data_IF_636292999879
#
_entry.id   IF_636292999879
#
_cell.length_a   1.000
_cell.length_b   1.000
_cell.length_c   1.000
_cell.angle_alpha   90.00
_cell.angle_beta   90.00
_cell.angle_gamma   90.00
#
_symmetry.space_group_name_H-M   'P 1'
#
loop_
_entity.id
_entity.type
_entity.pdbx_description
1 polymer ?
#
# COMPACT_ATOMS: atom_id res chain seq x y z
N UNK A 1 15.31 -49.58 -52.48
CA UNK A 1 14.17 -48.87 -51.33
C UNK A 1 14.84 -47.97 -50.77
N UNK A 2 14.62 -46.79 -50.52
CA UNK A 2 15.53 -45.45 -50.10
C UNK A 2 14.33 -44.98 -49.02
N UNK A 3 15.08 -45.17 -47.99
CA UNK A 3 14.69 -44.48 -46.43
C UNK A 3 14.85 -43.03 -46.22
N UNK A 4 13.88 -42.15 -46.54
CA UNK A 4 14.03 -40.52 -46.26
C UNK A 4 14.02 -40.07 -45.04
N UNK A 5 15.18 -39.77 -44.20
CA UNK A 5 14.98 -39.24 -42.66
C UNK A 5 14.65 -37.74 -42.73
N UNK A 6 13.46 -37.67 -42.25
CA UNK A 6 12.41 -35.98 -41.91
C UNK A 6 13.32 -35.76 -40.73
N UNK A 7 14.56 -35.01 -40.72
CA UNK A 7 15.01 -33.77 -40.00
C UNK A 7 13.72 -33.05 -39.27
N UNK A 8 13.39 -32.95 -38.07
CA UNK A 8 12.05 -32.03 -37.68
C UNK A 8 12.87 -30.75 -36.72
N UNK A 9 13.12 -29.76 -37.28
CA UNK A 9 13.77 -29.01 -36.87
C UNK A 9 12.93 -28.00 -35.94
N UNK A 10 12.90 -28.74 -34.71
CA UNK A 10 12.40 -27.64 -33.42
C UNK A 10 12.83 -25.95 -33.56
N UNK A 11 12.05 -25.34 -33.72
CA UNK A 11 12.94 -23.81 -33.36
C UNK A 11 11.77 -23.88 -32.15
N UNK A 12 12.88 -23.77 -31.46
CA UNK A 12 12.51 -22.94 -30.02
C UNK A 12 12.08 -21.77 -30.01
N UNK A 13 10.97 -21.10 -29.78
CA UNK A 13 10.53 -19.55 -29.53
C UNK A 13 10.84 -19.43 -28.14
N UNK A 14 12.26 -18.58 -28.24
CA UNK A 14 12.39 -17.96 -27.24
C UNK A 14 11.79 -16.54 -26.75
N UNK A 15 10.38 -16.79 -25.89
CA UNK A 15 9.99 -15.76 -25.53
C UNK A 15 11.06 -14.98 -24.95
N UNK A 16 11.31 -13.84 -25.45
CA UNK A 16 12.09 -12.35 -24.87
C UNK A 16 11.33 -12.05 -23.49
N UNK A 17 11.50 -12.65 -22.38
CA UNK A 17 11.07 -11.61 -21.37
C UNK A 17 11.53 -10.27 -21.13
N UNK A 18 10.78 -9.71 -21.44
CA UNK A 18 11.57 -7.90 -21.18
C UNK A 18 11.59 -7.66 -19.83
N UNK A 19 12.95 -6.89 -19.64
CA UNK A 19 12.86 -6.59 -18.37
C UNK A 19 12.31 -5.60 -17.91
N UNK A 20 11.76 -5.67 -16.65
CA UNK A 20 10.89 -4.32 -15.95
C UNK A 20 12.32 -3.31 -15.74
N UNK A 21 11.12 -2.28 -16.31
CA UNK A 21 12.06 -0.73 -16.45
C UNK A 21 12.66 -0.63 -15.08
N UNK A 22 11.83 -1.14 -13.96
CA UNK A 22 12.15 -1.00 -12.45
C UNK A 22 12.21 -2.00 -11.52
N UNK A 23 12.78 -1.95 -10.61
CA UNK A 23 12.81 -2.95 -9.24
C UNK A 23 11.57 -2.94 -8.57
N UNK A 24 10.91 -3.86 -8.00
CA UNK A 24 9.95 -4.26 -7.06
C UNK A 24 10.03 -4.60 -5.95
N UNK A 25 9.73 -3.80 -4.45
CA UNK A 25 10.12 -3.81 -3.21
C UNK A 25 8.72 -3.95 -2.70
N UNK A 26 8.70 -5.18 -2.24
CA UNK A 26 7.37 -5.20 -0.96
C UNK A 26 7.64 -4.58 0.23
N UNK A 27 6.89 -3.94 0.89
CA UNK A 27 6.51 -3.51 2.16
C UNK A 27 4.86 -3.90 2.44
N UNK A 28 5.66 -4.95 3.89
CA UNK A 28 3.93 -5.60 3.84
C UNK A 28 3.58 -4.29 5.16
N UNK A 29 2.12 -4.74 5.79
CA UNK A 29 1.26 -4.27 6.49
C UNK A 29 1.37 -4.86 7.98
N UNK A 30 0.46 -4.19 9.06
CA UNK A 30 0.63 -4.50 10.52
C UNK A 30 0.18 -6.14 10.70
N UNK A 31 1.02 -7.01 11.32
CA UNK A 31 0.67 -8.45 11.64
C UNK A 31 0.12 -8.35 13.45
N UNK A 32 -0.91 -8.45 13.29
CA UNK A 32 -1.74 -8.86 14.96
C UNK A 32 -1.04 -9.91 15.75
N UNK A 33 -0.73 -11.44 14.96
CA UNK A 33 0.25 -11.83 15.75
C UNK A 33 1.19 -11.85 16.74
N UNK A 34 1.80 -10.64 15.99
CA UNK A 34 3.13 -10.49 16.57
C UNK A 34 3.10 -9.32 17.98
N UNK A 35 2.19 -8.85 18.04
CA UNK A 35 1.92 -8.44 19.24
C UNK A 35 2.16 -9.05 20.93
N UNK A 36 1.84 -10.54 20.28
CA UNK A 36 1.77 -11.88 21.51
C UNK A 36 3.11 -12.57 21.30
N UNK A 37 3.84 -12.66 20.07
CA UNK A 37 4.65 -13.43 19.82
C UNK A 37 5.47 -13.14 19.41
N UNK A 38 6.36 -12.52 20.45
CA UNK A 38 7.36 -11.69 19.95
C UNK A 38 8.33 -12.56 19.84
N UNK A 39 9.07 -12.91 18.24
CA UNK A 39 10.18 -13.74 18.46
C UNK A 39 10.89 -12.79 17.19
N UNK A 40 12.16 -12.18 16.81
CA UNK A 40 12.74 -11.90 16.07
C UNK A 40 13.05 -12.61 14.66
N UNK A 41 13.30 -13.92 15.46
CA UNK A 41 13.57 -14.88 14.04
C UNK A 41 12.90 -14.90 12.87
N UNK A 42 11.39 -14.74 13.53
CA UNK A 42 10.49 -15.13 12.44
C UNK A 42 9.92 -14.03 11.61
N UNK A 43 10.56 -12.76 11.66
CA UNK A 43 10.52 -11.48 11.23
C UNK A 43 10.39 -11.68 9.22
N UNK A 44 11.28 -12.28 8.98
CA UNK A 44 11.15 -12.83 7.78
C UNK A 44 10.56 -13.93 7.29
N UNK A 45 10.42 -15.11 7.41
CA UNK A 45 8.93 -15.64 7.30
C UNK A 45 7.39 -15.32 7.42
N UNK A 46 7.84 -14.43 8.56
CA UNK A 46 6.30 -14.04 8.25
C UNK A 46 5.83 -12.95 7.59
N UNK A 47 7.34 -12.07 6.81
CA UNK A 47 6.84 -11.08 6.09
C UNK A 47 6.77 -11.67 4.76
N UNK A 48 7.33 -13.23 4.37
CA UNK A 48 7.30 -14.21 3.24
C UNK A 48 5.82 -14.37 3.28
N UNK A 49 5.25 -14.91 4.58
CA UNK A 49 4.08 -15.60 4.30
C UNK A 49 2.99 -14.47 4.70
N UNK A 50 3.27 -13.28 4.29
CA UNK A 50 2.31 -12.02 4.30
C UNK A 50 2.02 -11.91 2.72
N UNK A 51 2.86 -11.82 1.88
CA UNK A 51 2.69 -11.63 0.75
C UNK A 51 2.40 -12.96 -0.38
N UNK A 52 2.08 -14.08 0.49
CA UNK A 52 2.00 -14.82 -0.68
C UNK A 52 2.89 -15.64 -1.73
N UNK A 53 2.96 -16.49 -2.42
CA UNK A 53 3.34 -16.78 -3.47
C UNK A 53 3.55 -15.56 -4.63
N UNK A 54 2.23 -15.38 -5.11
CA UNK A 54 1.96 -14.56 -6.60
C UNK A 54 3.03 -13.42 -6.25
N UNK A 55 2.62 -12.51 -4.90
CA UNK A 55 3.30 -11.21 -5.20
C UNK A 55 5.11 -11.30 -4.95
N UNK A 56 5.05 -12.05 -4.06
CA UNK A 56 6.67 -12.75 -4.16
C UNK A 56 7.54 -13.39 -5.25
N UNK A 57 6.77 -14.29 -5.82
CA UNK A 57 7.24 -14.41 -7.17
C UNK A 57 7.54 -13.16 -8.53
N UNK A 58 7.17 -12.70 -8.44
CA UNK A 58 7.42 -11.09 -9.19
C UNK A 58 8.19 -9.95 -8.16
N UNK A 59 7.87 -10.06 -6.96
CA UNK A 59 8.99 -8.93 -5.96
C UNK A 59 10.58 -9.06 -6.30
N UNK A 60 11.27 -8.10 -6.85
CA UNK A 60 12.70 -8.28 -6.56
C UNK A 60 13.58 -8.32 -4.99
N UNK A 61 12.62 -7.87 -4.22
CA UNK A 61 12.96 -7.26 -3.04
C UNK A 61 11.93 -7.31 -1.95
N UNK A 62 12.33 -7.50 -0.82
CA UNK A 62 11.09 -7.26 0.52
C UNK A 62 11.87 -6.37 1.77
N UNK A 63 11.04 -6.30 2.23
CA UNK A 63 11.75 -5.19 3.35
C UNK A 63 10.63 -5.44 4.68
N UNK A 64 11.01 -6.52 5.65
CA UNK A 64 9.91 -7.39 6.69
C UNK A 64 10.29 -6.31 8.01
N UNK A 65 9.68 -6.01 8.96
CA UNK A 65 9.77 -5.26 10.14
C UNK A 65 8.35 -6.38 10.80
N UNK A 66 9.20 -5.78 12.46
CA UNK A 66 8.20 -5.99 13.49
C UNK A 66 7.15 -5.37 13.54
N UNK A 67 5.58 -5.95 13.92
CA UNK A 67 5.03 -5.19 14.26
C UNK A 67 4.67 -4.40 15.92
N UNK A 68 5.75 -5.66 16.80
CA UNK A 68 5.93 -4.98 18.34
C UNK A 68 6.95 -4.27 18.54
N UNK A 69 7.26 -3.19 17.48
CA UNK A 69 8.36 -2.32 17.61
C UNK A 69 7.83 -0.87 17.30
N UNK A 70 8.03 0.15 17.38
CA UNK A 70 8.30 1.65 17.08
C UNK A 70 8.41 1.60 15.70
N UNK A 71 8.18 2.32 14.77
CA UNK A 71 8.56 2.76 13.36
C UNK A 71 9.79 3.71 13.78
N UNK A 72 9.52 5.14 14.62
CA UNK A 72 10.85 5.72 14.79
C UNK A 72 12.00 5.01 16.32
N UNK A 73 11.90 4.35 15.66
CA UNK A 73 12.58 2.98 16.90
C UNK A 73 13.18 1.93 16.39
N UNK A 74 13.41 0.98 17.16
CA UNK A 74 13.69 -0.40 16.62
C UNK A 74 13.24 -0.73 14.96
N UNK A 75 12.57 -0.31 14.77
CA UNK A 75 11.99 -0.66 13.28
C UNK A 75 12.83 -0.05 12.54
N UNK A 76 12.98 1.53 12.39
CA UNK A 76 14.35 2.17 11.69
C UNK A 76 15.62 1.52 11.48
N UNK A 77 16.15 1.07 13.44
CA UNK A 77 18.09 1.46 13.29
C UNK A 77 17.81 -0.16 12.81
N UNK A 78 17.09 -1.25 13.52
CA UNK A 78 17.23 -2.73 13.51
C UNK A 78 16.71 -2.97 12.50
N UNK A 79 15.73 -2.77 11.55
CA UNK A 79 15.48 -3.28 10.41
C UNK A 79 15.09 -2.52 9.32
N UNK A 80 14.91 -1.48 9.09
CA UNK A 80 14.56 -0.62 7.92
C UNK A 80 16.31 -0.33 7.44
N UNK A 81 17.15 0.41 8.36
CA UNK A 81 18.59 0.71 7.89
C UNK A 81 19.46 -0.45 7.43
N UNK A 82 19.22 -1.78 8.24
CA UNK A 82 20.41 -2.17 7.41
C UNK A 82 20.21 -3.06 5.99
N UNK A 83 18.72 -2.97 6.15
CA UNK A 83 18.22 -3.51 4.97
C UNK A 83 18.12 -2.58 3.61
N UNK A 84 17.85 -1.25 3.93
CA UNK A 84 18.29 -0.21 2.91
C UNK A 84 19.69 0.30 2.36
N UNK A 85 20.61 -0.02 3.55
CA UNK A 85 22.13 -0.19 3.13
C UNK A 85 22.51 -1.37 2.41
N UNK A 86 22.29 -2.39 2.65
CA UNK A 86 22.19 -3.90 1.88
C UNK A 86 21.86 -3.38 0.51
N UNK A 87 20.53 -2.70 0.11
CA UNK A 87 19.93 -2.44 -0.99
C UNK A 87 20.82 -1.41 -1.56
N UNK A 88 21.39 -0.29 -0.88
CA UNK A 88 21.97 0.58 -1.91
C UNK A 88 23.50 0.23 -2.10
N UNK A 89 24.02 -0.55 -1.53
CA UNK A 89 25.49 -1.33 -1.60
C UNK A 89 25.38 -2.48 -2.76
N UNK A 90 24.29 -2.93 -3.11
CA UNK A 90 23.79 -4.40 -4.04
C UNK A 90 23.12 -3.12 -5.02
N UNK A 91 23.01 -1.71 -5.51
CA UNK A 91 22.63 -1.03 -6.09
C UNK A 91 21.05 -1.20 -7.15
N UNK A 92 20.72 -1.68 -6.14
CA UNK A 92 19.07 -2.90 -6.43
C UNK A 92 18.58 -1.91 -6.71
N UNK A 93 17.90 -0.45 -6.18
CA UNK A 93 17.33 0.85 -6.77
C UNK A 93 18.03 1.74 -7.86
N UNK A 94 19.20 1.07 -8.64
CA UNK A 94 19.95 2.52 -9.50
C UNK A 94 19.21 2.42 -10.77
N UNK A 95 18.12 1.31 -10.94
CA UNK A 95 17.70 1.38 -12.14
C UNK A 95 16.22 1.98 -11.85
N UNK A 96 15.99 2.26 -10.63
CA UNK A 96 14.54 2.58 -10.02
C UNK A 96 14.17 1.68 -9.30
N UNK A 97 13.29 1.66 -8.36
CA UNK A 97 12.42 0.92 -7.47
C UNK A 97 10.89 1.52 -7.25
N UNK A 98 10.05 0.63 -7.76
CA UNK A 98 8.52 0.88 -6.89
C UNK A 98 8.66 -0.24 -5.58
N UNK A 99 7.90 0.95 -4.65
CA UNK A 99 7.63 0.76 -3.65
C UNK A 99 5.67 -0.30 -3.58
N UNK A 100 6.23 -1.33 -3.39
CA UNK A 100 4.36 -1.59 -3.43
C UNK A 100 4.21 -2.26 -1.81
N UNK A 101 3.49 -1.24 -1.13
CA UNK A 101 2.76 -1.37 0.11
C UNK A 101 2.15 -1.90 -0.03
N UNK A 102 1.11 -2.27 1.51
CA UNK A 102 -0.03 -2.94 2.09
C UNK A 102 -0.84 -1.98 3.48
N UNK A 103 -1.63 -1.10 3.16
CA UNK A 103 -1.72 -1.23 4.92
C UNK A 103 -0.80 -0.55 5.84
N UNK A 104 -0.41 -0.85 6.74
CA UNK A 104 0.78 0.11 7.57
C UNK A 104 1.74 -0.05 6.99
N UNK A 105 2.54 -0.92 5.73
CA UNK A 105 3.05 -0.50 4.95
C UNK A 105 3.40 0.45 4.32
N UNK A 106 2.02 1.29 3.81
CA UNK A 106 2.23 2.50 3.51
C UNK A 106 2.88 3.79 4.88
N UNK A 107 2.21 4.02 5.56
CA UNK A 107 3.42 4.43 6.71
C UNK A 107 5.11 4.65 6.84
N UNK A 108 5.18 3.19 6.74
CA UNK A 108 6.74 2.89 6.80
C UNK A 108 7.30 3.14 5.62
N UNK A 109 6.95 3.31 4.45
CA UNK A 109 7.29 3.39 3.56
C UNK A 109 7.65 4.95 3.45
N UNK A 110 6.67 5.78 3.63
CA UNK A 110 6.45 7.09 4.15
C UNK A 110 7.76 7.80 4.98
N UNK A 111 8.21 6.94 5.88
CA UNK A 111 9.55 6.82 6.76
C UNK A 111 10.53 6.88 6.30
N UNK A 112 10.51 5.55 5.18
CA UNK A 112 11.83 5.17 4.33
C UNK A 112 12.17 6.60 3.74
N UNK A 113 11.04 7.08 2.71
CA UNK A 113 11.30 8.61 1.86
C UNK A 113 12.02 9.09 2.37
N UNK A 114 11.12 9.86 3.27
CA UNK A 114 11.71 11.12 4.36
C UNK A 114 13.54 10.91 4.73
N UNK A 115 13.77 9.52 5.00
CA UNK A 115 14.67 9.21 6.11
C UNK A 115 15.93 9.00 5.40
N UNK A 116 15.60 7.72 4.21
CA UNK A 116 16.55 7.10 3.72
C UNK A 116 17.81 7.88 2.80
N UNK A 117 16.98 8.90 2.92
CA UNK A 117 18.20 9.91 1.42
C UNK A 117 19.80 10.30 2.81
N UNK A 118 19.12 10.99 3.98
CA UNK A 118 19.96 11.45 4.51
C UNK A 118 21.03 10.53 4.92
N UNK A 119 20.13 9.05 5.87
CA UNK A 119 21.11 8.08 6.93
C UNK A 119 22.09 7.54 5.52
N UNK A 120 21.56 7.14 3.91
CA UNK A 120 22.69 6.68 2.93
C UNK A 120 23.71 7.42 2.84
N UNK A 121 23.14 8.78 2.38
CA UNK A 121 24.93 9.67 2.17
C UNK A 121 25.58 10.00 3.52
N UNK A 122 24.70 9.81 4.86
CA UNK A 122 26.14 10.31 5.93
C UNK A 122 26.65 8.57 6.27
N UNK A 123 26.52 7.79 5.59
CA UNK A 123 27.25 6.40 5.45
C UNK A 123 28.34 6.48 4.19
N UNK A 124 27.90 7.57 3.47
CA UNK A 124 28.61 7.51 2.06
C UNK A 124 28.14 6.74 1.27
N UNK A 125 26.69 6.43 0.91
CA UNK A 125 26.40 5.72 0.21
C UNK A 125 25.51 6.81 -0.91
N UNK A 126 24.87 5.46 -2.04
CA UNK A 126 24.02 6.36 -2.18
C UNK A 126 22.54 6.01 -2.52
N UNK A 127 21.91 7.68 -2.21
CA UNK A 127 20.11 7.10 -2.13
C UNK A 127 19.31 6.15 -3.08
N UNK A 128 18.62 5.60 -2.63
CA UNK A 128 17.72 4.58 -3.70
C UNK A 128 16.95 5.65 -4.41
N UNK A 129 16.87 5.16 -5.26
CA UNK A 129 16.35 5.68 -6.42
C UNK A 129 14.54 5.29 -6.64
N UNK A 130 13.80 5.60 -5.21
CA UNK A 130 12.95 5.27 -5.41
C UNK A 130 11.64 6.02 -6.37
N UNK A 131 10.95 5.52 -7.75
CA UNK A 131 10.05 6.25 -8.35
C UNK A 131 9.07 6.75 -8.27
N UNK A 132 8.36 5.51 -7.32
CA UNK A 132 7.05 5.42 -7.43
C UNK A 132 6.85 4.53 -6.24
N UNK A 133 5.38 4.69 -5.03
CA UNK A 133 4.95 4.09 -4.43
C UNK A 133 3.28 3.25 -4.88
N UNK A 134 3.84 2.17 -4.93
CA UNK A 134 1.91 1.46 -5.40
C UNK A 134 1.21 1.39 -3.90
N UNK A 135 0.53 1.87 -3.14
CA UNK A 135 -0.11 2.17 -1.75
C UNK A 135 -1.20 1.38 -2.01
N UNK A 136 -1.40 -0.23 -1.44
CA UNK A 136 -3.10 -0.99 -1.70
C UNK A 136 -3.39 -0.91 -0.56
N UNK A 137 -4.44 -0.42 -0.40
CA UNK A 137 -5.31 -0.28 0.57
C UNK A 137 -4.20 0.43 2.27
N UNK A 138 -3.61 1.42 1.79
CA UNK A 138 -2.63 2.17 2.68
C UNK A 138 -2.80 3.14 3.76
N UNK A 139 -2.53 2.69 4.80
CA UNK A 139 -2.90 3.33 6.07
C UNK A 139 -1.63 4.70 6.67
N UNK A 140 -1.18 5.25 5.53
CA UNK A 140 -0.20 6.19 5.78
C UNK A 140 -0.68 7.76 6.92
N UNK A 141 -2.57 7.81 6.61
CA UNK A 141 -3.15 8.69 7.31
C UNK A 141 -3.10 8.23 8.98
N UNK A 142 -2.81 6.78 9.46
CA UNK A 142 -3.63 6.11 10.11
C UNK A 142 -4.56 5.34 10.11
N UNK A 143 -5.08 4.89 10.97
CA UNK A 143 -6.85 4.18 11.43
C UNK A 143 -6.99 4.32 12.72
N UNK A 144 -8.83 4.99 12.62
CA UNK A 144 -9.07 5.25 13.98
C UNK A 144 -9.28 3.66 14.69
N UNK A 145 -8.68 2.58 13.90
CA UNK A 145 -8.90 1.27 14.72
C UNK A 145 -7.71 1.64 15.84
N UNK A 146 -6.64 1.86 15.28
CA UNK A 146 -5.36 1.98 16.09
C UNK A 146 -5.36 3.06 17.50
N UNK A 147 -6.18 3.94 17.21
CA UNK A 147 -6.67 5.16 18.53
C UNK A 147 -7.38 3.72 19.45
N UNK A 148 -8.47 3.38 18.87
CA UNK A 148 -9.57 2.44 19.34
C UNK A 148 -8.95 1.34 20.47
N UNK A 149 -7.75 0.90 19.70
CA UNK A 149 -7.11 -0.25 20.70
C UNK A 149 -5.78 -0.05 21.23
N UNK A 150 -5.27 1.54 21.47
CA UNK A 150 -4.64 2.32 22.05
C UNK A 150 -5.65 2.70 23.33
N UNK A 151 -6.35 3.07 23.22
CA UNK A 151 -7.64 3.34 24.17
C UNK A 151 -8.30 1.74 25.01
N UNK A 152 -8.32 0.54 24.21
CA UNK A 152 -8.57 -0.57 24.95
C UNK A 152 -7.57 -0.50 25.95
N UNK A 153 -6.02 -0.58 25.45
CA UNK A 153 -4.95 -1.10 26.21
C UNK A 153 -4.96 -0.09 27.46
N UNK A 154 -5.52 0.74 27.51
CA UNK A 154 -5.29 1.66 28.51
C UNK A 154 -6.86 1.80 29.40
N UNK A 155 -7.34 0.65 29.61
CA UNK A 155 -8.84 0.12 30.19
C UNK A 155 -9.55 1.64 29.93
N UNK A 156 -9.82 2.11 28.94
CA UNK A 156 -10.52 3.27 28.47
C UNK A 156 -12.00 2.91 27.14
N UNK A 157 -11.94 1.60 27.07
CA UNK A 157 -12.95 1.40 26.15
C UNK A 157 -13.85 1.19 26.86
N UNK A 158 -15.10 0.88 26.02
CA UNK A 158 -16.48 0.16 26.49
C UNK A 158 -16.37 -0.99 25.69
N UNK A 159 -17.63 -2.22 26.02
CA UNK A 159 -17.74 -3.35 25.35
C UNK A 159 -17.55 -3.50 24.23
N UNK A 160 -18.60 -1.99 23.31
CA UNK A 160 -18.49 -2.20 21.79
C UNK A 160 -17.44 -2.28 20.99
N UNK A 161 -16.21 -1.07 21.67
CA UNK A 161 -15.31 -0.63 21.12
C UNK A 161 -14.32 -1.99 21.35
N UNK A 162 -13.81 -2.69 22.47
CA UNK A 162 -13.82 -3.81 22.77
C UNK A 162 -13.96 -4.87 21.63
N UNK A 163 -15.21 -5.26 21.29
CA UNK A 163 -15.80 -5.74 20.69
C UNK A 163 -15.10 -5.75 19.36
N UNK A 164 -15.24 -4.38 18.20
CA UNK A 164 -14.32 -3.69 17.08
C UNK A 164 -13.05 -4.03 17.46
N UNK A 165 -12.24 -4.03 17.90
CA UNK A 165 -10.97 -3.91 18.52
C UNK A 165 -10.62 -5.63 18.20
N UNK A 166 -11.03 -6.68 19.22
CA UNK A 166 -11.16 -7.47 18.55
C UNK A 166 -11.59 -8.35 17.63
N UNK A 167 -12.45 -7.52 16.88
CA UNK A 167 -13.29 -7.94 15.87
C UNK A 167 -11.70 -7.91 14.36
N UNK A 168 -10.92 -7.10 14.67
CA UNK A 168 -9.99 -6.69 13.50
C UNK A 168 -8.74 -7.46 13.99
N UNK A 169 -8.30 -7.18 15.15
CA UNK A 169 -7.03 -7.74 15.70
C UNK A 169 -6.77 -9.48 15.75
N UNK A 170 -8.13 -10.11 15.97
CA UNK A 170 -8.86 -11.28 15.68
C UNK A 170 -8.68 -11.81 17.28
N UNK A 171 -8.01 -10.68 18.38
CA UNK A 171 -7.92 -11.04 19.73
C UNK A 171 -8.05 -10.07 20.46
N UNK A 172 -7.66 -10.42 21.74
CA UNK A 172 -7.86 -9.24 22.74
C UNK A 172 -6.37 -8.44 22.71
N UNK A 173 -6.72 -6.79 22.47
CA UNK A 173 -5.31 -5.87 22.73
C UNK A 173 -4.61 -6.59 24.01
N UNK A 174 -3.41 -6.48 23.92
CA UNK A 174 -2.45 -6.79 25.31
C UNK A 174 -1.91 -5.56 25.68
N UNK A 175 -0.94 -5.73 26.24
CA UNK A 175 0.43 -4.40 26.63
C UNK A 175 1.33 -3.93 25.88
N UNK A 176 1.56 -4.85 24.72
CA UNK A 176 2.55 -4.42 23.38
C UNK A 176 1.30 -4.39 22.14
N UNK A 177 2.23 -2.57 22.13
CA UNK A 177 1.18 -1.68 21.30
C UNK A 177 2.23 -1.89 19.94
N UNK A 178 3.20 -1.61 19.92
CA UNK A 178 4.28 -1.66 19.09
C UNK A 178 4.08 -0.19 17.86
N UNK A 179 3.94 -0.60 16.71
CA UNK A 179 3.43 0.19 15.81
C UNK A 179 1.80 0.35 15.90
N UNK A 180 1.39 0.12 16.83
CA UNK A 180 -0.49 0.73 16.78
C UNK A 180 0.23 2.14 17.30
N UNK A 181 0.63 2.26 18.12
CA UNK A 181 0.96 4.00 18.53
C UNK A 181 1.22 4.85 17.66
N UNK A 182 2.11 3.62 16.28
CA UNK A 182 2.32 4.98 14.90
C UNK A 182 0.80 5.08 14.49
N UNK A 183 -0.05 4.41 14.24
CA UNK A 183 -0.87 3.91 13.19
C UNK A 183 -2.06 5.09 13.59
N UNK A 184 -1.83 5.53 15.15
CA UNK A 184 -2.80 6.34 15.69
C UNK A 184 -3.12 7.86 14.50
N UNK A 185 -4.29 8.03 14.19
CA UNK A 185 -4.57 8.58 13.52
C UNK A 185 -3.82 10.20 13.22
N UNK A 186 -3.45 10.97 14.84
CA UNK A 186 -2.74 11.90 14.45
C UNK A 186 -1.15 11.33 14.65
N UNK A 187 -0.64 10.74 15.05
CA UNK A 187 0.58 10.16 15.10
C UNK A 187 1.30 9.95 13.41
N UNK A 188 0.73 9.01 12.70
CA UNK A 188 0.33 8.74 11.91
C UNK A 188 0.85 9.78 10.73
N UNK A 189 0.31 10.86 10.52
CA UNK A 189 0.59 11.91 10.21
C UNK A 189 1.47 13.13 10.27
N UNK A 190 2.30 12.78 11.61
CA UNK A 190 3.39 13.55 12.21
C UNK A 190 4.46 12.96 12.14
N UNK A 191 3.91 11.34 11.59
CA UNK A 191 5.90 10.61 11.88
C UNK A 191 6.93 10.77 10.77
N UNK A 192 6.23 11.34 9.78
CA UNK A 192 6.84 11.45 8.17
C UNK A 192 6.28 12.65 7.55
N UNK A 193 7.26 13.38 7.53
CA UNK A 193 6.42 14.33 6.35
C UNK A 193 5.89 13.96 5.00
N UNK A 194 5.60 14.88 4.76
CA UNK A 194 5.14 14.60 3.21
C UNK A 194 6.48 14.04 2.30
N UNK A 195 6.01 13.20 1.28
CA UNK A 195 7.12 12.65 0.69
C UNK A 195 7.21 14.05 -0.47
N UNK A 196 8.54 14.05 -0.87
CA UNK A 196 9.09 15.66 -2.11
C UNK A 196 8.27 15.58 -3.08
N UNK A 197 8.19 15.97 -3.65
CA UNK A 197 7.14 16.39 -5.27
C UNK A 197 8.16 15.30 -5.98
N UNK A 198 8.73 14.63 -5.86
CA UNK A 198 9.85 13.44 -6.39
C UNK A 198 9.08 12.01 -6.86
N UNK A 199 8.52 11.65 -5.91
CA UNK A 199 7.70 10.24 -5.33
C UNK A 199 6.42 10.60 -5.96
N UNK A 200 5.71 9.89 -6.92
CA UNK A 200 4.58 9.84 -6.66
C UNK A 200 3.63 8.77 -6.27
N UNK A 201 2.76 8.28 -5.15
CA UNK A 201 1.92 7.46 -5.10
C UNK A 201 0.90 7.42 -5.60
N UNK A 202 0.64 6.17 -6.03
CA UNK A 202 -0.64 5.49 -6.16
C UNK A 202 -1.18 4.89 -5.83
N UNK A 203 -2.72 4.93 -5.33
CA UNK A 203 -2.87 4.53 -4.17
C UNK A 203 -4.76 3.72 -4.18
N UNK A 204 -4.58 2.61 -4.08
CA UNK A 204 -5.28 1.77 -4.23
C UNK A 204 -6.33 1.69 -3.28
N UNK A 205 -7.74 2.10 -2.94
CA UNK A 205 -8.43 2.10 -1.99
C UNK A 205 -9.16 1.16 -1.80
N UNK A 206 -9.98 -0.01 -1.23
CA UNK A 206 -10.50 -0.77 -0.92
C UNK A 206 -11.53 -0.53 -0.88
N UNK A 207 -13.00 -0.56 -0.71
CA UNK A 207 -14.23 -0.09 -0.41
C UNK A 207 -15.35 -1.37 -0.28
N UNK A 208 -14.69 -2.20 0.42
CA UNK A 208 -15.37 -3.65 0.63
C UNK A 208 -15.69 -3.86 2.09
N UNK A 209 -16.62 -4.38 2.53
CA UNK A 209 -16.88 -4.81 3.71
C UNK A 209 -16.73 -6.06 4.60
N UNK A 210 -16.06 -5.83 5.76
CA UNK A 210 -15.36 -7.02 6.30
C UNK A 210 -16.28 -7.30 7.75
N UNK A 211 -15.69 -7.90 8.43
CA UNK A 211 -16.16 -8.13 9.59
C UNK A 211 -17.79 -7.75 9.93
N UNK A 212 -18.81 -7.92 9.13
CA UNK A 212 -19.99 -8.18 9.31
C UNK A 212 -20.32 -6.64 9.71
N UNK A 213 -19.78 -5.44 8.96
CA UNK A 213 -19.54 -3.78 9.45
C UNK A 213 -19.11 -3.82 10.99
N UNK A 214 -18.90 -4.57 11.73
CA UNK A 214 -18.53 -4.07 13.03
C UNK A 214 -17.58 -2.85 13.58
N UNK A 215 -16.89 -2.52 12.51
CA UNK A 215 -15.97 -1.65 12.93
C UNK A 215 -16.13 -0.06 11.62
N UNK A 216 -17.33 -0.56 11.23
CA UNK A 216 -18.17 0.49 10.08
C UNK A 216 -18.63 1.93 11.17
N UNK A 217 -18.99 1.55 11.96
CA UNK A 217 -19.54 2.47 13.11
C UNK A 217 -18.16 3.44 13.97
N UNK A 218 -17.18 3.05 13.48
CA UNK A 218 -15.83 3.85 13.91
C UNK A 218 -14.73 4.55 13.28
N UNK A 219 -15.38 4.40 11.72
CA UNK A 219 -14.33 4.31 10.28
C UNK A 219 -15.20 5.23 9.33
N UNK A 220 -14.98 6.55 9.20
CA UNK A 220 -16.40 7.61 8.63
C UNK A 220 -16.28 7.64 7.50
N UNK A 221 -16.87 7.20 6.77
CA UNK A 221 -17.32 8.14 5.54
C UNK A 221 -16.85 6.44 4.57
N UNK A 222 -16.50 6.36 3.18
CA UNK A 222 -15.79 5.72 2.68
C UNK A 222 -14.33 4.59 3.37
N UNK A 223 -14.72 3.29 3.31
CA UNK A 223 -13.19 2.42 3.79
C UNK A 223 -13.39 1.02 3.66
N UNK A 224 -12.27 0.44 3.74
CA UNK A 224 -12.52 -0.98 3.81
C UNK A 224 -12.30 -1.99 4.79
N UNK A 225 -12.97 -1.61 5.99
CA UNK A 225 -13.42 -1.92 7.31
C UNK A 225 -12.24 -1.78 7.97
N UNK A 226 -10.87 -1.24 7.75
CA UNK A 226 -9.48 -1.47 8.46
C UNK A 226 -9.00 0.11 8.69
N UNK A 227 -8.87 0.76 7.40
CA UNK A 227 -8.41 1.94 6.70
C UNK A 227 -9.74 2.91 6.82
N UNK A 228 -10.18 4.02 6.85
CA UNK A 228 -11.14 5.19 6.51
C UNK A 228 -10.32 5.72 5.05
N UNK A 229 -11.56 6.03 4.31
CA UNK A 229 -10.55 6.59 2.82
C UNK A 229 -9.69 8.26 3.19
N UNK A 230 -9.79 8.53 4.09
CA UNK A 230 -8.87 9.84 4.34
C UNK A 230 -7.74 9.72 4.55
N UNK A 231 -7.57 8.54 5.22
CA UNK A 231 -5.98 7.85 5.46
C UNK A 231 -5.76 7.42 4.02
N UNK A 232 -6.60 6.49 3.34
CA UNK A 232 -6.40 5.53 2.26
C UNK A 232 -5.90 6.44 0.91
N UNK A 233 -6.71 7.92 0.93
CA UNK A 233 -6.61 8.10 -0.18
C UNK A 233 -5.51 9.32 -0.20
N UNK A 234 -4.83 9.72 0.68
CA UNK A 234 -4.03 10.62 0.92
C UNK A 234 -4.25 12.21 1.05
N UNK A 235 -5.51 11.98 2.07
CA UNK A 235 -5.57 13.25 3.13
C UNK A 235 -4.68 13.59 3.99
N UNK A 236 -4.03 14.71 4.32
CA UNK A 236 -3.60 15.00 5.03
C UNK A 236 -4.13 15.62 6.63
N UNK A 237 -5.16 15.32 6.76
CA UNK A 237 -6.32 15.55 7.95
C UNK A 237 -7.15 14.86 8.07
N UNK A 238 -7.78 14.23 9.50
CA UNK A 238 -8.80 13.62 9.56
C UNK A 238 -10.06 13.91 9.00
N UNK A 239 -11.38 13.23 8.81
CA UNK A 239 -12.30 13.54 8.41
C UNK A 239 -11.83 13.61 7.05
N UNK A 240 -11.11 14.15 6.02
CA UNK A 240 -11.37 15.02 4.86
C UNK A 240 -12.02 13.59 4.08
N UNK A 241 -12.96 12.76 3.90
CA UNK A 241 -13.60 11.75 3.14
C UNK A 241 -13.59 11.48 1.73
N UNK A 242 -13.75 13.15 1.30
CA UNK A 242 -13.60 12.95 -0.44
C UNK A 242 -11.99 13.15 -1.09
N UNK A 243 -11.33 13.04 -0.06
CA UNK A 243 -9.92 12.83 -1.01
C UNK A 243 -9.93 11.96 -1.68
N UNK A 244 -10.70 11.00 -2.09
CA UNK A 244 -10.40 9.72 -3.22
C UNK A 244 -11.65 10.37 -4.61
N UNK A 245 -12.20 11.97 -4.44
CA UNK A 245 -12.90 12.65 -5.52
C UNK A 245 -12.14 12.86 -6.86
N UNK A 246 -13.37 12.60 -7.88
CA UNK A 246 -12.32 13.35 -9.25
C UNK A 246 -12.22 14.92 -8.75
N UNK A 247 -12.48 15.26 -7.90
CA UNK A 247 -11.72 17.13 -7.41
C UNK A 247 -10.06 16.52 -7.17
N UNK A 248 -9.58 15.43 -7.09
CA UNK A 248 -8.10 15.32 -7.10
C UNK A 248 -7.63 15.00 -8.59
N UNK A 249 -6.90 15.76 -9.20
CA UNK A 249 -6.37 15.54 -10.69
C UNK A 249 -5.57 14.08 -10.19
N UNK A 250 -4.71 13.54 -11.90
CA UNK A 250 -4.34 12.35 -12.20
C UNK A 250 -2.61 13.12 -12.00
N UNK A 251 -2.34 14.01 -11.56
CA UNK A 251 -1.10 14.66 -11.10
C UNK A 251 -1.09 15.21 -9.82
N UNK A 252 -1.99 13.87 -8.99
CA UNK A 252 -2.02 14.37 -7.52
C UNK A 252 -2.26 15.70 -7.18
N UNK A 253 -3.15 16.83 -7.62
CA UNK A 253 -3.23 17.92 -7.17
C UNK A 253 -5.01 18.23 -7.55
N UNK A 254 -5.86 18.95 -6.78
CA UNK A 254 -6.52 19.51 -6.47
C UNK A 254 -7.47 20.02 -7.62
N UNK A 255 -8.02 19.75 -8.34
CA UNK A 255 -8.71 20.17 -9.90
C UNK A 255 -9.71 21.38 -9.05
N UNK A 256 -10.18 21.58 -8.37
CA UNK A 256 -11.35 22.02 -8.56
C UNK A 256 -10.97 23.41 -6.92
N UNK A 257 -11.65 24.23 -6.45
CA UNK A 257 -11.63 25.54 -5.58
C UNK A 257 -11.98 24.80 -4.69
N UNK A 258 -13.64 23.89 -5.04
CA UNK A 258 -14.58 23.54 -3.15
C UNK A 258 -13.41 21.67 -3.53
N UNK A 259 -12.36 21.70 -3.69
CA UNK A 259 -11.70 20.36 -4.29
C UNK A 259 -11.08 20.29 -2.01
N UNK A 260 -10.83 18.89 -2.18
CA UNK A 260 -10.17 18.58 -0.77
C UNK A 260 -9.01 19.21 0.15
N UNK A 261 -9.64 19.94 1.35
CA UNK A 261 -8.76 20.81 2.28
C UNK A 261 -7.47 19.35 2.82
N UNK A 262 -5.99 20.14 2.41
CA UNK A 262 -5.19 20.09 3.02
C UNK A 262 -4.88 17.74 2.93
N UNK A 263 -4.89 17.98 1.29
CA UNK A 263 -4.94 16.78 0.01
C UNK A 263 -3.46 17.01 0.18
N UNK A 264 -2.73 15.62 -0.10
CA UNK A 264 -1.33 15.38 -0.73
C UNK A 264 -1.31 15.88 -1.65
N UNK A 265 0.19 16.27 -2.08
CA UNK A 265 0.25 16.65 -3.55
C UNK A 265 1.17 15.27 -3.77
N UNK A 266 0.72 15.19 -4.93
CA UNK A 266 1.66 13.64 -5.96
C UNK A 266 1.11 12.41 -5.33
N UNK A 267 -0.23 12.46 -4.77
CA UNK A 267 -1.04 10.90 -4.39
C UNK A 267 -2.32 11.07 -5.72
N UNK A 268 -2.17 9.92 -6.07
CA UNK A 268 -2.95 10.07 -7.07
C UNK A 268 -4.01 8.70 -6.76
N UNK A 269 -5.35 8.96 -5.87
CA UNK A 269 -6.17 7.96 -5.24
C UNK A 269 -6.95 7.31 -6.29
N UNK A 270 -6.94 6.69 -6.07
CA UNK A 270 -7.64 5.33 -7.09
C UNK A 270 -9.03 4.21 -6.30
N UNK A 271 -10.32 4.23 -6.57
CA UNK A 271 -10.86 3.03 -5.51
C UNK A 271 -11.00 2.23 -6.47
N UNK A 272 -10.93 1.00 -5.74
CA UNK A 272 -11.43 -0.45 -6.11
C UNK A 272 -13.10 -1.14 -5.63
N UNK A 273 -13.08 -1.92 -6.13
CA UNK A 273 -14.37 -2.12 -6.53
C UNK A 273 -14.52 -2.67 -5.22
N UNK A 274 -16.17 -2.24 -4.69
CA UNK A 274 -16.93 -2.76 -3.19
C UNK A 274 -16.67 -4.69 -3.02
N UNK A 275 -15.74 -5.26 -3.83
CA UNK A 275 -15.44 -6.89 -3.86
C UNK A 275 -14.07 -6.71 -2.91
N UNK A 276 -13.54 -5.51 -2.73
CA UNK A 276 -12.40 -5.44 -2.30
C UNK A 276 -12.16 -5.12 -0.91
N UNK A 277 -12.24 -5.80 0.20
CA UNK A 277 -11.68 -5.25 2.36
C UNK A 277 -10.18 -5.08 1.86
N UNK A 278 -9.69 -4.78 3.32
CA UNK A 278 -8.65 -4.72 3.59
C UNK A 278 -7.76 -5.84 3.31
N UNK A 279 -8.05 -6.80 3.47
CA UNK A 279 -7.11 -8.08 3.42
C UNK A 279 -7.70 -9.08 1.95
N UNK A 280 -8.48 -8.92 1.42
CA UNK A 280 -8.73 -9.24 0.18
C UNK A 280 -8.15 -9.05 -1.19
N UNK A 281 -8.04 -7.82 -1.06
CA UNK A 281 -7.12 -6.77 -1.94
C UNK A 281 -5.99 -7.08 -2.13
N UNK A 282 -4.97 -7.69 -1.10
CA UNK A 282 -3.74 -8.67 -1.64
C UNK A 282 -3.77 -10.06 -1.68
N UNK A 283 -4.78 -10.58 -1.12
CA UNK A 283 -5.16 -12.04 -0.96
C UNK A 283 -5.33 -12.66 -2.03
N UNK A 284 -6.56 -11.83 -3.14
CA UNK A 284 -7.14 -12.34 -4.33
C UNK A 284 -5.73 -13.02 -4.96
N UNK A 285 -6.37 -14.02 -5.96
CA UNK A 285 -5.55 -14.50 -7.15
C UNK A 285 -6.36 -13.65 -8.18
N UNK A 286 -5.50 -14.05 -9.61
CA UNK A 286 -6.43 -13.68 -10.88
C UNK A 286 -7.77 -13.91 -10.55
N UNK A 287 -8.18 -13.14 -10.75
CA UNK A 287 -9.86 -13.41 -11.18
C UNK A 287 -10.33 -12.84 -12.61
N UNK A 288 -9.26 -12.06 -13.11
CA UNK A 288 -9.81 -12.02 -14.23
C UNK A 288 -9.29 -11.69 -15.63
N UNK A 289 -9.61 -10.77 -16.45
CA UNK A 289 -8.43 -10.20 -17.41
C UNK A 289 -8.24 -8.84 -16.95
N UNK A 290 -6.81 -8.64 -16.67
CA UNK A 290 -6.38 -6.88 -16.61
C UNK A 290 -6.91 -5.98 -18.21
N UNK A 291 -7.36 -4.73 -17.57
CA UNK A 291 -7.93 -3.61 -18.31
C UNK A 291 -6.67 -2.85 -18.76
N UNK A 292 -6.53 -2.49 -19.69
CA UNK A 292 -5.68 -1.37 -20.54
C UNK A 292 -6.65 0.11 -20.05
N UNK A 293 -5.31 0.91 -19.18
CA UNK A 293 -5.45 2.42 -18.76
C UNK A 293 -6.27 3.39 -19.47
N UNK A 294 -7.17 4.15 -19.06
CA UNK A 294 -7.30 5.81 -19.37
C UNK A 294 -6.73 7.15 -18.75
N UNK A 295 -6.42 6.30 -17.51
CA UNK A 295 -5.91 7.18 -16.59
C UNK A 295 -4.36 6.83 -16.43
N UNK A 296 -3.29 8.20 -16.19
CA UNK A 296 -1.96 7.55 -16.13
C UNK A 296 -1.49 8.59 -15.40
N UNK A 297 -0.50 8.37 -14.13
CA UNK A 297 0.17 8.80 -13.53
C UNK A 297 1.91 8.52 -14.36
N UNK A 298 2.61 10.16 -14.64
CA UNK A 298 4.15 9.85 -14.93
C UNK A 298 5.14 9.73 -13.56
N UNK A 299 6.04 8.74 -13.96
CA UNK A 299 6.75 8.21 -13.19
C UNK A 299 7.92 8.62 -13.30
N UNK A 300 8.56 8.62 -14.16
CA UNK A 300 9.76 9.60 -14.83
C UNK A 300 9.58 9.82 -16.21
N UNK A 301 10.56 10.72 -16.48
CA UNK A 301 10.07 11.30 -18.02
C UNK A 301 9.88 9.62 -19.22
N UNK A 302 9.09 9.98 -19.71
CA UNK A 302 8.99 9.04 -20.34
C UNK A 302 8.46 7.53 -19.93
N UNK A 303 7.99 7.63 -18.85
CA UNK A 303 7.47 6.08 -18.30
C UNK A 303 6.29 6.56 -17.44
N UNK A 304 5.27 5.73 -17.68
CA UNK A 304 3.72 6.12 -17.27
C UNK A 304 3.57 4.82 -17.31
N UNK A 305 2.37 4.58 -16.04
CA UNK A 305 1.95 3.82 -15.08
C UNK A 305 0.09 4.22 -15.58
N UNK A 306 -0.46 3.43 -16.42
CA UNK A 306 -1.73 3.55 -16.49
C UNK A 306 -2.62 2.25 -16.14
N UNK A 307 -3.96 3.25 -15.74
CA UNK A 307 -5.30 2.27 -15.70
C UNK A 307 -6.64 2.49 -16.00
N UNK A 308 -7.40 1.85 -16.56
CA UNK A 308 -8.96 2.07 -17.09
C UNK A 308 -9.35 2.63 -15.59
N UNK A 309 -10.27 3.95 -15.43
CA UNK A 309 -10.73 4.10 -14.68
C UNK A 309 -12.58 4.52 -15.47
N UNK A 310 -13.38 4.59 -13.82
CA UNK A 310 -14.30 5.48 -14.07
C UNK A 310 -15.00 5.96 -13.15
N UNK A 311 -16.45 7.01 -13.70
CA UNK A 311 -16.70 8.04 -12.31
C UNK A 311 -17.69 7.24 -11.96
N UNK A 312 -18.18 7.53 -10.65
CA UNK A 312 -19.42 7.23 -10.09
C UNK A 312 -20.00 8.44 -8.85
N UNK A 313 -21.24 8.53 -8.78
CA UNK A 313 -21.80 9.64 -7.54
C UNK A 313 -21.85 8.40 -6.65
N UNK A 314 -21.73 8.65 -5.44
CA UNK A 314 -21.91 8.35 -4.25
C UNK A 314 -22.35 9.15 -3.30
N UNK A 315 -23.79 9.33 -2.04
CA UNK A 315 -24.06 9.71 -1.29
C UNK A 315 -25.48 10.06 -1.25
N UNK A 316 -26.91 10.99 -0.59
CA UNK A 316 -27.61 10.83 -1.04
C UNK A 316 -27.99 12.48 -1.12
N UNK A 317 -28.84 12.75 -1.97
CA UNK A 317 -29.20 13.86 -2.73
C UNK A 317 -28.56 14.82 -3.26
N UNK A 318 -28.34 16.11 -2.55
CA UNK A 318 -27.21 17.32 -2.68
C UNK A 318 -25.66 16.86 -2.04
N UNK A 319 -25.49 16.11 -1.81
CA UNK A 319 -24.42 15.23 -0.95
C UNK A 319 -23.57 14.53 -1.41
N UNK A 320 -24.01 13.98 -2.56
CA UNK A 320 -23.28 13.19 -3.85
C UNK A 320 -21.91 14.00 -4.06
N UNK A 321 -20.88 12.94 -4.14
CA UNK A 321 -19.73 12.79 -4.27
C UNK A 321 -19.21 12.14 -5.59
N UNK A 322 -18.57 12.18 -6.04
CA UNK A 322 -18.25 11.74 -7.59
C UNK A 322 -16.96 10.94 -7.22
N UNK A 323 -16.60 9.91 -7.28
CA UNK A 323 -15.57 8.84 -6.92
C UNK A 323 -14.86 8.16 -8.13
N UNK A 324 -13.59 8.27 -8.55
CA UNK A 324 -12.74 7.37 -9.56
C UNK A 324 -12.63 6.18 -9.27
N UNK A 325 -13.02 4.69 -9.74
CA UNK A 325 -12.75 3.52 -9.38
C UNK A 325 -11.88 2.93 -10.75
N UNK A 326 -11.21 2.05 -9.97
CA UNK A 326 -10.33 0.95 -11.24
C UNK A 326 -11.28 0.46 -12.17
N UNK A 327 -11.28 0.36 -13.60
CA UNK A 327 -12.75 -0.46 -14.22
C UNK A 327 -12.04 -1.65 -13.99
N UNK A 328 -12.95 -2.53 -13.99
CA UNK A 328 -13.10 -4.47 -13.75
C UNK A 328 -12.04 -4.78 -12.67
N UNK A 329 -11.94 -3.60 -11.38
CA UNK A 329 -11.09 -4.04 -10.27
C UNK A 329 -12.00 -5.70 -9.42
N UNK A 330 -13.08 -5.24 -9.48
CA UNK A 330 -14.07 -6.20 -9.34
C UNK A 330 -14.09 -7.97 -9.51
N UNK A 331 -13.14 -8.23 -10.67
CA UNK A 331 -13.06 -9.00 -11.64
C UNK A 331 -11.32 -9.56 -11.43
N UNK A 332 -10.54 -9.10 -11.40
CA UNK A 332 -9.27 -9.33 -11.30
C UNK A 332 -8.27 -9.00 -10.29
N UNK A 333 -7.35 -9.70 -9.72
CA UNK A 333 -6.43 -9.82 -8.60
C UNK A 333 -5.61 -8.21 -8.70
N UNK A 334 -4.96 -7.54 -7.80
CA UNK A 334 -4.54 -6.46 -7.71
C UNK A 334 -2.85 -6.96 -7.91
N UNK A 335 -2.54 -8.36 -7.45
CA UNK A 335 -1.10 -8.31 -8.09
C UNK A 335 -1.06 -8.55 -9.62
N UNK A 336 -2.62 -8.94 -10.08
CA UNK A 336 -2.15 -8.77 -11.75
C UNK A 336 -2.67 -7.57 -12.19
N UNK A 337 -3.18 -6.95 -11.42
CA UNK A 337 -3.47 -5.53 -12.08
C UNK A 337 -2.19 -4.57 -12.01
N UNK A 338 -1.41 -4.67 -11.22
CA UNK A 338 -0.21 -3.64 -10.55
C UNK A 338 0.87 -3.97 -11.47
N UNK A 339 1.11 -5.56 -11.72
CA UNK A 339 2.23 -5.75 -12.30
C UNK A 339 1.92 -5.58 -13.71
N UNK A 340 0.98 -5.75 -14.57
CA UNK A 340 0.41 -5.75 -16.10
C UNK A 340 0.82 -3.98 -15.81
N UNK A 341 0.40 -3.20 -14.86
CA UNK A 341 0.41 -1.68 -14.94
C UNK A 341 1.79 -1.06 -15.22
N UNK A 342 2.83 -1.96 -14.35
CA UNK A 342 4.16 -1.38 -14.64
C UNK A 342 5.40 -1.47 -16.09
N UNK A 343 6.25 -0.22 -15.65
CA UNK A 343 6.62 -0.31 -16.99
C UNK A 343 7.42 -1.46 -17.23
N UNK A 344 7.65 -2.04 -18.67
CA UNK A 344 8.81 -2.44 -19.32
C UNK A 344 10.12 -1.98 -19.57
#
# INVERSE_FOLDING_TARGET
>A
MLVSSFVLTLMGVSANVSAKAYKTVLVHGFQSQQLSEIDPRKIDSDGQAYWADYWGALADERIDWPSYERIEGKIASDYLWPKLRTMSEQGVCQPGCIFLTHSTGDLVTRYIIDNQANWLENAGLEPLNIVATFDVAGAGGGSELADLAVNAANGLANPVVEAAVRAWLGRSVGQTLGVLHDLKVNNARQLASFPSERTPRLRFVADGDLFINATKLFLPGIDDSVVAAHSACGANQAGAFDSCSVSVGMDGKLTSQDGVRNFWPYHYPMLMSDNYDHFSVIVNQSKGKVTTANASAQLAPNKRVAFSTYEEEKGFWIWKKKYRYVRQSDNTSMSALLYAAMPE
#
